data_IF_306751540522
#
_entry.id   IF_306751540522
#
_cell.length_a   1.000
_cell.length_b   1.000
_cell.length_c   1.000
_cell.angle_alpha   90.00
_cell.angle_beta   90.00
_cell.angle_gamma   90.00
#
_symmetry.space_group_name_H-M   'P 1'
#
loop_
_entity.id
_entity.type
_entity.pdbx_description
1 polymer ?
#
# COMPACT_ATOMS: atom_id res chain seq x y z
N UNK A 1 20.13 -13.85 40.58
CA UNK A 1 20.30 -15.12 40.46
C UNK A 1 21.34 -15.91 41.94
N UNK A 2 21.86 -15.05 42.44
CA UNK A 2 22.29 -15.08 43.65
C UNK A 2 21.68 -15.48 44.80
N UNK A 3 20.50 -14.61 44.56
CA UNK A 3 19.62 -15.01 46.21
C UNK A 3 18.94 -16.10 46.15
N UNK A 4 18.63 -16.57 44.70
CA UNK A 4 17.75 -17.75 44.69
C UNK A 4 18.96 -19.03 44.70
N UNK A 5 19.93 -18.64 44.73
CA UNK A 5 21.40 -20.10 44.79
C UNK A 5 21.43 -20.09 46.17
N UNK A 6 21.33 -19.01 46.95
CA UNK A 6 21.41 -19.63 48.36
C UNK A 6 20.70 -19.36 49.29
N UNK A 7 19.15 -19.97 48.96
CA UNK A 7 18.35 -20.79 49.11
C UNK A 7 17.97 -19.71 50.40
N UNK A 8 17.31 -18.88 50.13
CA UNK A 8 17.20 -17.34 50.87
C UNK A 8 15.39 -17.75 51.09
N UNK A 9 14.36 -17.61 52.19
CA UNK A 9 13.10 -17.50 52.03
C UNK A 9 12.18 -17.40 51.46
N UNK A 10 12.65 -16.13 50.64
CA UNK A 10 11.85 -15.66 49.54
C UNK A 10 12.29 -16.47 48.38
N UNK A 11 13.25 -16.80 48.03
CA UNK A 11 13.66 -17.61 46.88
C UNK A 11 12.67 -17.89 45.79
N UNK A 12 11.42 -18.75 46.17
CA UNK A 12 10.47 -19.20 45.49
C UNK A 12 9.64 -17.89 45.23
N UNK A 13 9.16 -16.97 45.77
CA UNK A 13 8.53 -15.77 45.74
C UNK A 13 9.34 -14.85 44.08
N UNK A 14 10.79 -15.31 44.11
CA UNK A 14 10.98 -14.34 43.14
C UNK A 14 11.40 -14.96 42.10
N UNK A 15 11.38 -16.33 42.14
CA UNK A 15 11.20 -17.03 40.84
C UNK A 15 9.86 -16.93 40.29
N UNK A 16 8.84 -17.18 41.05
CA UNK A 16 7.01 -16.74 40.74
C UNK A 16 7.15 -15.65 40.10
N UNK A 17 7.53 -14.48 40.38
CA UNK A 17 7.44 -13.39 40.03
C UNK A 17 8.50 -13.17 38.17
N UNK A 18 9.78 -13.87 38.93
CA UNK A 18 10.84 -13.82 37.38
C UNK A 18 9.88 -14.47 36.36
N UNK A 19 9.47 -15.62 36.52
CA UNK A 19 8.47 -16.21 35.31
C UNK A 19 7.72 -15.39 35.37
N UNK A 20 6.83 -14.92 35.99
CA UNK A 20 5.28 -13.73 35.41
C UNK A 20 6.15 -12.83 34.95
N UNK A 21 6.78 -11.98 34.66
CA UNK A 21 7.59 -11.09 34.05
C UNK A 21 8.10 -12.26 32.58
N UNK A 22 8.71 -12.67 32.77
CA UNK A 22 8.73 -13.39 31.32
C UNK A 22 8.07 -13.65 30.71
N UNK A 23 6.96 -14.34 31.28
CA UNK A 23 5.07 -14.08 30.79
C UNK A 23 4.56 -13.22 29.99
N UNK A 24 4.59 -12.09 31.05
CA UNK A 24 3.94 -10.44 30.31
C UNK A 24 5.00 -9.91 29.14
N UNK A 25 6.29 -10.63 29.48
CA UNK A 25 7.16 -10.11 28.47
C UNK A 25 6.94 -11.12 27.41
N UNK A 26 6.54 -12.02 26.78
CA UNK A 26 6.63 -12.66 25.57
C UNK A 26 5.70 -12.45 25.38
N UNK A 27 3.94 -12.04 25.49
CA UNK A 27 2.76 -12.01 25.51
C UNK A 27 2.77 -10.46 24.95
N UNK A 28 4.03 -9.19 25.45
CA UNK A 28 3.70 -8.22 25.13
C UNK A 28 4.57 -8.58 23.78
N UNK A 29 5.86 -8.88 23.43
CA UNK A 29 6.53 -8.81 22.41
C UNK A 29 5.56 -9.69 20.92
N UNK A 30 4.60 -10.69 21.34
CA UNK A 30 3.73 -11.77 20.30
C UNK A 30 2.82 -10.03 19.85
N UNK A 31 2.56 -9.48 20.82
CA UNK A 31 1.23 -8.67 20.39
C UNK A 31 1.49 -7.05 19.57
N UNK A 32 2.73 -7.12 19.87
CA UNK A 32 3.67 -5.87 19.06
C UNK A 32 3.88 -6.66 17.48
N UNK A 33 4.41 -7.82 17.39
CA UNK A 33 4.76 -8.68 16.50
C UNK A 33 3.44 -8.00 15.94
N UNK A 34 2.27 -9.07 15.94
CA UNK A 34 0.78 -8.74 15.81
C UNK A 34 0.45 -7.99 15.57
N UNK A 35 0.76 -6.57 16.03
CA UNK A 35 0.72 -5.11 15.86
C UNK A 35 0.99 -4.69 14.85
N UNK A 36 2.02 -5.07 14.45
CA UNK A 36 3.17 -4.68 13.21
C UNK A 36 2.93 -5.45 11.77
N UNK A 37 2.27 -6.32 12.17
CA UNK A 37 1.57 -7.33 11.44
C UNK A 37 0.67 -6.74 10.38
N UNK A 38 -0.52 -6.04 11.37
CA UNK A 38 -2.13 -5.60 10.89
C UNK A 38 -1.47 -4.01 10.14
N UNK A 39 -0.47 -3.65 11.28
CA UNK A 39 -0.31 -2.11 10.26
C UNK A 39 0.29 -2.19 8.70
N UNK A 40 1.12 -3.33 8.55
CA UNK A 40 2.53 -3.12 7.59
C UNK A 40 0.46 -3.35 6.27
N UNK A 41 0.25 -4.78 7.01
CA UNK A 41 -1.37 -4.84 5.84
C UNK A 41 -1.96 -3.89 5.53
N UNK A 42 -2.54 -2.73 6.41
CA UNK A 42 -3.40 -1.58 6.16
C UNK A 42 -2.44 -0.34 6.02
N UNK A 43 -1.42 -0.54 6.00
CA UNK A 43 -0.54 0.45 5.31
C UNK A 43 -0.67 0.15 3.25
N UNK A 44 -0.19 -1.40 3.38
CA UNK A 44 -0.49 -2.10 1.85
C UNK A 44 -1.65 -1.62 1.18
N UNK A 45 -2.82 -2.09 2.00
CA UNK A 45 -4.53 -1.85 1.21
C UNK A 45 -4.37 -0.34 1.28
N UNK A 46 -4.13 0.58 2.07
CA UNK A 46 -3.97 1.87 1.88
C UNK A 46 -3.25 2.58 0.61
N UNK A 47 -2.30 1.96 0.65
CA UNK A 47 -1.54 2.14 -1.07
C UNK A 47 -2.40 1.91 -1.90
N UNK A 48 -2.33 0.68 -2.00
CA UNK A 48 -2.82 -0.31 -3.48
C UNK A 48 -4.72 0.78 -3.46
N UNK A 49 -5.58 1.07 -2.10
CA UNK A 49 -6.59 2.23 -2.67
C UNK A 49 -6.13 3.29 -3.39
N UNK A 50 -5.22 4.10 -2.70
CA UNK A 50 -4.64 4.97 -3.05
C UNK A 50 -4.25 5.45 -4.73
N UNK A 51 -3.11 4.27 -4.91
CA UNK A 51 -2.88 4.42 -6.57
C UNK A 51 -4.02 4.00 -7.37
N UNK A 52 -4.77 2.93 -6.96
CA UNK A 52 -6.19 2.96 -7.69
C UNK A 52 -6.83 4.28 -8.34
N UNK A 53 -7.20 5.05 -6.80
CA UNK A 53 -7.74 6.39 -7.37
C UNK A 53 -6.80 7.13 -8.18
N UNK A 54 -5.83 7.00 -8.09
CA UNK A 54 -4.96 8.41 -9.15
C UNK A 54 -5.40 7.06 -10.05
N UNK A 55 -5.14 6.19 -10.30
CA UNK A 55 -5.54 5.69 -12.38
C UNK A 55 -7.05 5.74 -12.50
N UNK A 56 -7.69 5.59 -11.80
CA UNK A 56 -9.02 6.12 -12.07
C UNK A 56 -9.66 7.55 -12.34
N UNK A 57 -8.61 8.20 -11.66
CA UNK A 57 -8.87 10.05 -11.86
C UNK A 57 -8.04 9.99 -13.10
N UNK A 58 -7.04 9.97 -13.48
CA UNK A 58 -6.50 9.64 -14.66
C UNK A 58 -6.92 8.88 -16.10
N UNK A 59 -7.40 7.82 -15.72
CA UNK A 59 -8.55 7.26 -16.75
C UNK A 59 -9.63 8.09 -17.25
N UNK A 60 -10.65 8.51 -15.99
CA UNK A 60 -11.46 10.02 -16.17
C UNK A 60 -11.59 11.18 -17.12
N UNK A 61 -10.05 11.47 -16.73
CA UNK A 61 -8.89 12.77 -17.73
C UNK A 61 -9.21 12.50 -18.78
N UNK A 62 -8.46 10.96 -19.08
CA UNK A 62 -8.23 10.63 -20.29
C UNK A 62 -9.56 10.66 -21.61
N UNK A 63 -10.69 9.60 -20.53
CA UNK A 63 -11.82 9.84 -21.36
C UNK A 63 -12.68 11.07 -21.76
N UNK A 64 -12.40 11.78 -20.77
CA UNK A 64 -13.27 13.61 -20.86
C UNK A 64 -12.28 13.82 -22.60
N UNK A 65 -11.18 13.84 -22.34
CA UNK A 65 -10.43 14.21 -24.02
C UNK A 65 -10.91 13.59 -25.11
N UNK A 66 -10.99 12.31 -25.09
CA UNK A 66 -11.82 11.53 -25.94
C UNK A 66 -13.43 11.87 -26.30
N UNK A 67 -14.26 12.21 -25.53
CA UNK A 67 -15.69 12.82 -25.69
C UNK A 67 -15.70 14.03 -26.41
N UNK A 68 -14.43 14.68 -26.75
CA UNK A 68 -14.28 15.90 -27.55
C UNK A 68 -14.57 15.58 -28.87
N UNK A 69 -15.89 15.89 -29.62
CA UNK A 69 -16.39 15.31 -30.84
C UNK A 69 -16.11 16.62 -32.21
N UNK A 70 -14.95 17.33 -31.88
CA UNK A 70 -13.87 18.41 -32.99
C UNK A 70 -13.52 17.53 -33.81
N UNK A 71 -13.40 17.63 -35.35
CA UNK A 71 -12.94 17.28 -36.51
C UNK A 71 -11.99 18.13 -37.05
N UNK A 72 -12.06 19.16 -36.83
CA UNK A 72 -11.21 20.51 -37.44
C UNK A 72 -12.11 20.95 -38.66
N UNK A 73 -11.71 22.25 -38.54
CA UNK A 73 -12.65 22.86 -39.94
C UNK A 73 -11.81 23.57 -41.07
N UNK A 74 -10.66 22.90 -41.17
CA UNK A 74 -9.87 23.16 -42.31
C UNK A 74 -8.52 22.05 -42.17
N UNK A 75 -7.75 21.79 -42.97
CA UNK A 75 -6.65 20.64 -43.37
C UNK A 75 -5.42 21.13 -41.99
N UNK A 76 -5.08 22.31 -41.15
CA UNK A 76 -4.42 22.88 -40.43
C UNK A 76 -5.25 21.71 -38.63
N UNK A 77 -6.40 22.08 -38.97
CA UNK A 77 -6.74 22.21 -37.23
C UNK A 77 -7.03 20.53 -36.90
N UNK A 78 -7.44 19.71 -38.30
CA UNK A 78 -7.47 18.58 -38.45
C UNK A 78 -5.87 17.66 -38.31
N UNK A 79 -4.65 18.45 -38.77
CA UNK A 79 -3.53 17.56 -38.78
C UNK A 79 -2.99 17.83 -37.20
N UNK A 80 -3.48 18.77 -36.51
CA UNK A 80 -3.50 19.30 -35.26
C UNK A 80 -4.04 18.41 -34.15
N UNK A 81 -5.45 17.94 -34.75
CA UNK A 81 -6.04 16.87 -33.84
C UNK A 81 -5.59 15.77 -34.15
N UNK A 82 -5.35 14.94 -35.40
CA UNK A 82 -4.44 13.78 -35.26
C UNK A 82 -3.28 13.71 -34.55
N UNK A 83 -2.37 14.77 -34.46
CA UNK A 83 -1.40 15.25 -33.56
C UNK A 83 -1.48 14.58 -32.58
N UNK A 84 -2.38 15.62 -31.27
CA UNK A 84 -2.84 15.56 -30.18
C UNK A 84 -3.41 13.96 -29.46
N UNK A 85 -3.97 13.31 -30.69
CA UNK A 85 -4.74 11.89 -30.80
C UNK A 85 -3.58 10.74 -30.81
N UNK A 86 -3.00 10.90 -31.57
CA UNK A 86 -1.56 10.01 -31.40
C UNK A 86 -0.61 10.15 -30.18
N UNK A 87 -0.41 11.63 -29.70
CA UNK A 87 0.07 11.45 -28.32
C UNK A 87 -0.52 11.03 -27.28
N UNK A 88 -2.04 10.87 -27.54
CA UNK A 88 -3.16 10.23 -26.04
C UNK A 88 -2.71 8.81 -26.49
N UNK A 89 -2.68 7.78 -27.76
CA UNK A 89 -2.37 6.77 -28.21
C UNK A 89 -1.67 6.22 -27.16
N UNK A 90 -0.15 7.22 -27.03
CA UNK A 90 1.06 6.67 -26.59
C UNK A 90 1.12 6.32 -24.79
N UNK A 91 0.16 7.60 -25.20
CA UNK A 91 -0.14 7.92 -23.32
C UNK A 91 -0.47 7.19 -22.72
N UNK A 92 -1.63 6.41 -23.17
CA UNK A 92 -2.53 5.53 -22.73
C UNK A 92 -2.00 4.19 -22.98
N UNK A 93 -0.98 3.65 -23.92
CA UNK A 93 -0.18 2.75 -23.89
C UNK A 93 0.87 2.57 -23.05
N UNK A 94 1.32 3.68 -22.44
CA UNK A 94 2.58 3.53 -21.66
C UNK A 94 1.72 3.27 -20.52
N UNK A 95 0.71 3.74 -19.99
CA UNK A 95 -0.09 4.16 -18.96
C UNK A 95 -0.44 2.30 -18.22
N UNK A 96 -0.94 1.66 -19.46
CA UNK A 96 -1.14 -0.06 -19.67
C UNK A 96 -0.68 -0.71 -18.52
N UNK A 97 1.08 -0.29 -18.49
CA UNK A 97 1.51 -1.53 -17.53
C UNK A 97 1.27 -1.24 -16.01
N UNK A 98 1.47 0.30 -15.80
CA UNK A 98 0.87 0.76 -14.60
C UNK A 98 -1.05 -0.07 -13.97
N UNK A 99 -2.19 0.24 -14.92
CA UNK A 99 -2.92 -0.38 -14.53
C UNK A 99 -2.51 -2.02 -14.63
N UNK A 100 -1.79 -3.24 -15.21
CA UNK A 100 -1.63 -3.95 -14.85
C UNK A 100 -0.95 -4.40 -13.48
N UNK A 101 0.24 -3.66 -13.62
CA UNK A 101 0.60 -3.72 -12.03
C UNK A 101 0.20 -3.54 -10.82
N UNK A 102 -1.13 -2.36 -10.53
CA UNK A 102 -2.61 -2.54 -9.61
C UNK A 102 -3.16 -3.71 -10.02
N UNK A 103 -3.48 -4.30 -10.79
CA UNK A 103 -4.11 -5.58 -11.34
C UNK A 103 -3.61 -7.12 -10.80
N UNK A 104 -2.42 -7.07 -10.74
CA UNK A 104 -1.57 -7.57 -9.94
C UNK A 104 -1.28 -7.69 -8.37
N UNK A 105 -1.42 -6.56 -8.07
CA UNK A 105 -1.58 -6.34 -6.41
C UNK A 105 -2.97 -5.93 -5.87
N UNK A 106 -4.02 -6.28 -6.41
CA UNK A 106 -4.76 -6.31 -5.77
C UNK A 106 -5.46 -8.19 -6.01
N UNK A 107 -4.60 -9.08 -6.46
CA UNK A 107 -4.75 -10.40 -6.36
C UNK A 107 -4.18 -11.37 -4.93
#
# INVERSE_FOLDING_TARGET
>A
QKLIEEGHEDSTQFKDLIEDLMDKWRQLKDAVDHRRNQLQQSEKAQQYLFDANEAESWMSEQELYMMVEDRGKDEISAQNLMKKHQSLEVAVEDYSETIRQLGETAR
#
